data_IF_995213885353
#
_entry.id   IF_995213885353
#
_cell.length_a   1.000
_cell.length_b   1.000
_cell.length_c   1.000
_cell.angle_alpha   90.00
_cell.angle_beta   90.00
_cell.angle_gamma   90.00
#
_symmetry.space_group_name_H-M   'P 1'
#
loop_
_entity.id
_entity.type
_entity.pdbx_description
1 polymer ?
#
# COMPACT_ATOMS: atom_id res chain seq x y z
N UNK A 1 10.13 -1.22 17.08
CA UNK A 1 10.56 0.09 16.38
C UNK A 1 11.03 -0.27 14.64
N UNK A 2 10.04 0.20 13.64
CA UNK A 2 10.68 0.11 12.43
C UNK A 2 12.13 0.30 11.80
N UNK A 3 12.34 -0.58 10.98
CA UNK A 3 13.96 0.13 10.75
C UNK A 3 13.52 0.82 9.28
N UNK A 4 14.48 2.33 9.18
CA UNK A 4 14.22 2.53 7.93
C UNK A 4 15.15 2.45 6.95
N UNK A 5 15.10 2.65 5.99
CA UNK A 5 16.42 2.01 5.02
C UNK A 5 16.38 3.15 3.81
N UNK A 6 17.32 3.35 3.41
CA UNK A 6 17.42 4.42 1.75
C UNK A 6 17.46 3.84 1.07
N UNK A 7 16.88 4.13 -0.03
CA UNK A 7 16.96 3.35 -1.45
C UNK A 7 17.54 4.39 -2.38
N UNK A 8 18.51 4.77 -2.41
CA UNK A 8 19.37 6.34 -3.35
C UNK A 8 18.90 5.85 -4.59
N UNK A 9 19.44 4.93 -5.68
CA UNK A 9 18.62 4.85 -6.75
C UNK A 9 17.50 5.22 -6.86
N UNK A 10 16.78 4.81 -5.95
CA UNK A 10 14.67 5.25 -5.90
C UNK A 10 14.56 6.79 -5.91
N UNK A 11 15.49 7.32 -5.16
CA UNK A 11 15.19 8.47 -4.87
C UNK A 11 14.47 8.72 -3.92
N UNK A 12 14.10 7.71 -2.41
CA UNK A 12 13.44 7.30 -1.28
C UNK A 12 13.99 6.55 -0.98
N UNK A 13 13.17 6.92 0.40
CA UNK A 13 13.50 5.85 1.95
C UNK A 13 12.10 4.96 2.02
N UNK A 14 12.50 4.00 2.45
CA UNK A 14 11.14 3.01 3.35
C UNK A 14 11.37 2.12 4.40
N UNK A 15 10.58 1.81 4.65
CA UNK A 15 10.06 0.88 6.00
C UNK A 15 10.11 -0.45 5.92
N UNK A 16 11.65 -1.38 5.99
CA UNK A 16 11.73 -2.86 5.79
C UNK A 16 10.64 -3.77 6.45
N UNK A 17 10.33 -4.61 6.03
CA UNK A 17 8.97 -5.03 5.63
C UNK A 17 9.24 -6.52 5.28
N UNK A 18 8.58 -7.63 5.00
CA UNK A 18 8.88 -9.15 4.15
C UNK A 18 8.95 -9.11 3.03
N UNK A 19 9.52 -10.06 2.47
CA UNK A 19 10.00 -10.05 0.78
C UNK A 19 8.67 -9.17 0.05
N UNK A 20 7.61 -9.12 0.19
CA UNK A 20 6.41 -9.29 -0.40
C UNK A 20 6.60 -7.55 -0.62
N UNK A 21 6.63 -6.65 0.46
CA UNK A 21 6.55 -5.49 0.07
C UNK A 21 6.88 -4.50 1.19
N UNK A 22 7.72 -3.16 0.75
CA UNK A 22 7.94 -2.51 2.20
C UNK A 22 7.10 -1.80 2.78
N UNK A 23 7.19 -1.49 4.56
CA UNK A 23 6.03 -0.93 4.83
C UNK A 23 5.27 0.78 4.89
N UNK A 24 5.92 1.33 4.29
CA UNK A 24 6.32 2.52 3.40
C UNK A 24 7.19 2.88 2.87
N UNK A 25 6.81 4.36 1.93
CA UNK A 25 8.21 5.11 1.75
C UNK A 25 7.78 6.38 1.61
N UNK A 26 8.80 7.58 1.72
CA UNK A 26 9.26 8.75 1.76
C UNK A 26 9.77 9.36 0.63
N UNK A 27 9.71 9.99 -0.18
CA UNK A 27 10.29 10.69 -1.24
C UNK A 27 11.92 11.30 -0.24
N UNK A 28 13.24 10.63 -0.64
CA UNK A 28 14.32 11.58 -0.39
C UNK A 28 14.28 13.39 -0.31
N UNK A 29 14.84 14.22 0.38
CA UNK A 29 15.00 15.41 -0.48
C UNK A 29 15.35 15.73 -1.61
N UNK A 30 14.35 16.81 -2.29
CA UNK A 30 14.49 16.63 -3.95
C UNK A 30 13.83 15.72 -4.77
N UNK A 31 13.18 14.84 -3.99
CA UNK A 31 12.43 13.81 -4.92
C UNK A 31 10.61 14.28 -4.40
N UNK A 32 9.88 13.85 -5.15
CA UNK A 32 8.17 14.28 -5.07
C UNK A 32 8.18 12.58 -5.42
N UNK A 33 7.39 11.85 -4.95
CA UNK A 33 6.04 11.14 -5.23
C UNK A 33 4.91 11.52 -6.64
N UNK A 34 4.94 10.93 -7.73
CA UNK A 34 3.96 10.94 -8.36
C UNK A 34 2.73 9.83 -8.71
N UNK A 35 1.69 9.93 -8.87
CA UNK A 35 0.89 8.60 -8.74
C UNK A 35 -0.34 8.54 -10.55
N UNK A 36 0.12 7.57 -10.82
CA UNK A 36 -0.92 7.26 -11.53
C UNK A 36 -1.79 6.00 -11.45
N UNK A 37 -3.21 6.48 -11.65
CA UNK A 37 -4.35 5.49 -11.58
C UNK A 37 -4.92 5.07 -12.95
N UNK A 38 -5.17 3.39 -13.32
CA UNK A 38 -5.54 3.69 -14.51
C UNK A 38 -7.16 3.61 -14.34
N UNK A 39 -7.63 3.96 -15.80
CA UNK A 39 -9.18 4.20 -15.45
C UNK A 39 -9.38 2.53 -15.38
N UNK A 40 -9.31 1.60 -16.45
CA UNK A 40 -9.31 0.30 -15.79
C UNK A 40 -7.87 -0.58 -15.51
N UNK A 41 -8.02 -1.40 -14.53
CA UNK A 41 -7.06 -1.98 -13.90
C UNK A 41 -6.00 -3.21 -15.06
N UNK A 42 -4.94 -2.96 -15.27
CA UNK A 42 -4.02 -3.69 -16.04
C UNK A 42 -3.41 -5.37 -15.71
N UNK A 43 -3.40 -5.95 -15.92
CA UNK A 43 -2.76 -7.45 -15.73
C UNK A 43 -1.52 -6.67 -15.49
N UNK A 44 -1.08 -7.95 -14.17
CA UNK A 44 0.49 -7.43 -13.34
C UNK A 44 1.42 -7.16 -14.72
N UNK A 45 1.25 -8.62 -15.92
CA UNK A 45 2.34 -8.23 -16.71
C UNK A 45 2.53 -7.05 -17.79
N UNK A 46 1.14 -6.60 -17.92
CA UNK A 46 1.00 -5.26 -19.24
C UNK A 46 1.24 -4.32 -18.25
N UNK A 47 0.55 -4.34 -16.76
CA UNK A 47 1.20 -3.12 -16.17
C UNK A 47 2.71 -3.03 -15.92
N UNK A 48 3.09 -3.65 -15.52
CA UNK A 48 4.90 -3.72 -16.05
C UNK A 48 5.75 -3.24 -16.83
N UNK A 49 5.08 -4.02 -18.20
CA UNK A 49 5.36 -3.19 -19.29
C UNK A 49 5.11 -1.65 -19.91
N UNK A 50 3.90 -1.14 -19.08
CA UNK A 50 3.65 0.11 -19.46
C UNK A 50 4.14 0.68 -18.63
N UNK A 51 4.52 0.39 -17.10
CA UNK A 51 5.60 1.38 -16.70
C UNK A 51 6.85 1.56 -17.03
N UNK A 52 7.34 0.17 -17.50
CA UNK A 52 8.50 0.32 -18.29
C UNK A 52 8.83 1.59 -19.23
N UNK A 53 7.64 1.06 -20.12
CA UNK A 53 7.83 2.43 -20.96
C UNK A 53 7.57 3.76 -20.67
N UNK A 54 6.74 3.87 -19.94
CA UNK A 54 6.51 5.05 -19.25
C UNK A 54 7.87 5.98 -18.49
N UNK A 55 7.91 5.37 -17.54
CA UNK A 55 9.46 5.65 -17.08
C UNK A 55 10.62 5.55 -17.78
N UNK A 56 10.65 5.21 -19.30
CA UNK A 56 11.65 5.21 -20.59
C UNK A 56 11.02 6.56 -21.09
N UNK A 57 10.10 7.06 -21.39
CA UNK A 57 9.56 7.79 -21.99
C UNK A 57 9.56 9.72 -21.29
N UNK A 58 9.61 9.42 -19.91
CA UNK A 58 10.00 10.30 -19.09
C UNK A 58 11.38 10.54 -18.70
N UNK A 59 12.17 9.57 -18.75
CA UNK A 59 13.93 10.17 -18.55
C UNK A 59 14.28 9.41 -17.49
N UNK A 60 13.57 8.44 -16.41
CA UNK A 60 13.39 8.12 -15.09
C UNK A 60 13.75 6.60 -15.19
N UNK A 61 14.59 6.01 -14.02
CA UNK A 61 15.60 4.92 -13.97
C UNK A 61 14.18 3.92 -13.38
N UNK A 62 13.90 2.79 -13.21
CA UNK A 62 13.04 1.74 -13.17
C UNK A 62 13.41 1.45 -11.58
N UNK A 63 14.41 2.18 -10.88
CA UNK A 63 14.50 2.00 -9.52
C UNK A 63 13.57 3.34 -9.03
N UNK A 64 13.40 4.09 -9.74
CA UNK A 64 12.43 5.11 -9.49
C UNK A 64 10.46 4.72 -9.15
N UNK A 65 10.10 3.27 -9.28
CA UNK A 65 9.58 2.39 -8.89
C UNK A 65 9.42 2.67 -7.67
N UNK A 66 8.36 3.08 -6.60
CA UNK A 66 8.29 3.07 -5.16
C UNK A 66 7.20 2.70 -4.25
N UNK A 67 5.91 2.63 -5.05
CA UNK A 67 4.75 1.88 -4.83
C UNK A 67 3.69 1.41 -5.73
N UNK A 68 2.80 0.45 -5.33
CA UNK A 68 2.14 0.67 -5.98
C UNK A 68 0.50 -0.04 -5.76
N UNK A 69 -0.66 0.10 -5.94
CA UNK A 69 -1.76 -0.85 -6.08
C UNK A 69 -2.39 -2.02 -6.73
N UNK A 70 -2.57 -2.73 -6.66
CA UNK A 70 -3.04 -4.03 -6.64
C UNK A 70 -4.82 -4.19 -6.42
N UNK A 71 -5.00 -4.80 -8.02
CA UNK A 71 -6.65 -5.56 -7.12
C UNK A 71 -6.38 -6.79 -7.97
N UNK A 72 -7.00 -7.59 -7.48
CA UNK A 72 -6.50 -9.42 -7.37
C UNK A 72 -8.19 -10.01 -7.27
N UNK A 73 -8.14 -10.94 -8.04
CA UNK A 73 -10.33 -11.62 -8.31
C UNK A 73 -10.53 -11.70 -7.49
N UNK A 74 -10.02 -12.79 -6.19
CA UNK A 74 -10.47 -12.86 -4.80
C UNK A 74 -9.27 -13.53 -4.00
N UNK A 75 -9.64 -13.55 -2.52
CA UNK A 75 -8.21 -13.42 -1.86
C UNK A 75 -7.98 -14.93 -1.69
N UNK A 76 -6.52 -14.65 -1.92
CA UNK A 76 -5.71 -15.93 -1.77
C UNK A 76 -5.45 -17.15 -0.34
N UNK A 77 -5.40 -18.06 -0.55
CA UNK A 77 -4.87 -19.13 0.21
C UNK A 77 -3.54 -18.60 0.67
N UNK A 78 -3.03 -18.54 2.02
CA UNK A 78 -1.41 -18.24 2.15
C UNK A 78 -0.46 -18.87 1.34
N UNK A 79 -0.09 -20.04 0.66
CA UNK A 79 0.57 -20.24 0.42
C UNK A 79 0.39 -19.54 -1.62
N UNK A 80 -0.61 -19.33 -1.66
CA UNK A 80 -1.68 -18.59 -2.99
C UNK A 80 -0.80 -17.31 -3.15
N UNK A 81 -0.89 -16.82 -2.42
CA UNK A 81 0.16 -15.24 -1.82
C UNK A 81 1.20 -15.19 -1.53
N UNK A 82 1.79 -16.27 -0.98
CA UNK A 82 3.29 -16.52 -1.11
C UNK A 82 4.00 -16.84 -2.77
N UNK A 83 3.06 -17.50 -3.64
CA UNK A 83 3.55 -17.92 -4.92
C UNK A 83 3.33 -16.78 -5.66
N UNK A 84 2.22 -15.93 -5.64
CA UNK A 84 1.83 -14.72 -6.39
C UNK A 84 3.16 -13.62 -6.26
N UNK A 85 3.28 -13.82 -4.91
CA UNK A 85 4.27 -12.46 -4.29
C UNK A 85 5.87 -12.57 -5.00
N UNK A 86 5.98 -14.17 -5.16
CA UNK A 86 7.33 -14.66 -5.75
C UNK A 86 7.86 -14.45 -7.57
N UNK A 87 6.37 -14.36 -7.97
CA UNK A 87 6.43 -13.90 -9.53
C UNK A 87 6.47 -11.88 -9.48
N UNK A 88 5.68 -11.96 -8.58
CA UNK A 88 5.77 -10.45 -8.76
C UNK A 88 7.40 -9.83 -8.30
N UNK A 89 7.72 -9.80 -7.35
CA UNK A 89 8.98 -9.76 -6.74
C UNK A 89 9.87 -9.93 -8.09
N UNK A 90 9.80 -11.33 -8.88
CA UNK A 90 10.54 -11.09 -10.14
C UNK A 90 11.11 -10.11 -11.23
N UNK A 91 10.19 -9.00 -11.21
CA UNK A 91 9.87 -8.06 -12.30
C UNK A 91 11.23 -7.18 -11.50
N UNK A 92 11.00 -6.81 -9.97
CA UNK A 92 11.07 -6.28 -9.10
C UNK A 92 13.09 -6.73 -8.88
N UNK A 93 13.10 -7.55 -9.26
CA UNK A 93 14.52 -7.99 -9.42
C UNK A 93 14.95 -7.85 -10.40
N UNK A 94 14.68 -7.95 -11.20
CA UNK A 94 14.88 -7.12 -12.91
C UNK A 94 15.28 -5.83 -13.14
N UNK A 95 14.58 -5.17 -12.71
CA UNK A 95 14.38 -3.10 -12.36
C UNK A 95 15.55 -3.25 -11.15
N UNK A 96 16.40 -4.15 -10.52
CA UNK A 96 17.56 -4.11 -9.56
C UNK A 96 17.13 -3.32 -8.53
N UNK A 97 15.70 -3.42 -7.86
CA UNK A 97 14.70 -2.82 -7.06
C UNK A 97 14.79 -4.14 -5.79
N UNK A 98 14.63 -5.49 -5.76
CA UNK A 98 14.28 -6.16 -5.48
C UNK A 98 15.84 -7.26 -5.17
N UNK A 99 16.18 -7.33 -3.95
CA UNK A 99 17.32 -8.22 -3.35
C UNK A 99 17.78 -8.60 -2.43
N UNK A 100 18.04 -9.61 -2.25
CA UNK A 100 18.29 -10.11 -0.52
C UNK A 100 17.05 -10.62 0.22
N UNK A 101 16.17 -10.94 -0.89
CA UNK A 101 14.59 -11.09 0.15
C UNK A 101 14.13 -9.61 0.46
N UNK A 102 14.61 -8.49 0.29
CA UNK A 102 14.35 -7.22 0.51
C UNK A 102 13.87 -6.50 -0.64
N UNK A 103 12.77 -5.71 -0.17
CA UNK A 103 11.61 -5.05 -1.35
C UNK A 103 11.44 -3.58 -0.61
N UNK A 104 11.79 -2.59 -1.44
CA UNK A 104 11.79 -1.29 -0.94
C UNK A 104 10.32 -0.50 -1.49
N UNK A 105 9.73 -1.83 -2.13
CA UNK A 105 8.51 -1.17 -3.16
C UNK A 105 6.93 -1.11 -1.75
N UNK A 106 6.31 -0.11 -1.91
CA UNK A 106 5.19 -0.20 -0.63
C UNK A 106 4.04 -1.17 -1.87
N UNK A 107 3.20 -1.65 -0.99
CA UNK A 107 2.03 -2.00 -1.99
C UNK A 107 0.33 -2.38 -1.02
N UNK A 108 -0.42 -2.42 -1.81
CA UNK A 108 -1.78 -2.41 -1.23
C UNK A 108 -2.12 -3.36 -2.22
N UNK A 109 -2.87 -4.60 -2.22
CA UNK A 109 -3.32 -5.37 -2.93
C UNK A 109 -4.91 -5.74 -2.09
N UNK A 110 -5.79 -5.78 -3.19
CA UNK A 110 -7.37 -6.07 -2.28
C UNK A 110 -8.20 -6.47 -3.56
N UNK A 111 -9.14 -7.08 -3.24
CA UNK A 111 -10.27 -8.04 -3.60
C UNK A 111 -11.34 -7.45 -3.86
N UNK A 112 -11.83 -6.72 -4.95
CA UNK A 112 -13.14 -6.03 -4.98
C UNK A 112 -14.02 -7.42 -5.22
N UNK A 113 -15.28 -6.65 -4.36
CA UNK A 113 -16.17 -8.10 -4.14
C UNK A 113 -16.83 -8.22 -5.27
N UNK A 114 -17.32 -6.98 -5.98
CA UNK A 114 -18.47 -6.52 -7.22
C UNK A 114 -17.13 -6.30 -8.32
N UNK A 115 -17.19 -6.71 -9.20
CA UNK A 115 -15.94 -6.27 -10.68
C UNK A 115 -14.87 -6.45 -10.57
N UNK A 116 -14.47 -7.55 -9.96
CA UNK A 116 -13.20 -7.61 -9.76
C UNK A 116 -12.51 -7.97 -10.92
N UNK A 117 -11.49 -7.74 -11.52
CA UNK A 117 -10.49 -7.95 -12.64
C UNK A 117 -10.25 -9.46 -12.39
N UNK A 118 -10.23 -10.64 -13.63
CA UNK A 118 -9.71 -12.07 -14.48
C UNK A 118 -8.58 -12.32 -13.71
N UNK A 119 -7.82 -11.40 -13.86
CA UNK A 119 -6.19 -11.45 -13.36
C UNK A 119 -5.75 -10.66 -11.87
N UNK A 120 -4.89 -10.52 -11.24
CA UNK A 120 -4.33 -9.63 -10.60
C UNK A 120 -3.82 -8.72 -11.29
N UNK A 121 -4.15 -7.59 -10.85
CA UNK A 121 -3.87 -6.38 -12.29
C UNK A 121 -3.43 -4.98 -11.23
N UNK A 122 -3.25 -4.21 -11.65
CA UNK A 122 -2.68 -2.95 -11.29
C UNK A 122 -3.57 -1.67 -11.46
N UNK A 123 -4.08 -1.57 -10.25
CA UNK A 123 -5.02 -0.48 -10.11
C UNK A 123 -3.70 1.20 -10.30
N UNK A 124 -3.18 1.20 -9.51
CA UNK A 124 -2.46 2.21 -10.01
C UNK A 124 -0.72 1.82 -9.71
N UNK A 125 -0.12 2.96 -9.89
CA UNK A 125 1.57 2.87 -9.30
C UNK A 125 2.14 3.49 -9.05
N UNK A 126 2.69 4.34 -8.20
CA UNK A 126 3.85 5.55 -7.84
C UNK A 126 5.28 5.19 -8.31
N UNK A 127 5.91 7.02 -8.20
CA UNK A 127 7.30 6.57 -8.86
C UNK A 127 7.51 7.83 -8.04
N UNK A 128 8.90 8.20 -7.97
CA UNK A 128 9.96 9.47 -7.69
C UNK A 128 10.03 10.36 -9.01
N UNK A 129 10.03 11.13 -9.02
CA UNK A 129 10.60 12.40 -9.78
C UNK A 129 11.40 14.09 -8.89
N UNK A 130 12.17 13.52 -9.66
CA UNK A 130 12.67 15.64 -9.08
C UNK A 130 11.77 16.46 -8.92
N UNK A 131 11.83 16.94 -7.51
CA UNK A 131 11.31 18.26 -7.29
C UNK A 131 11.22 19.85 -7.64
N UNK A 132 11.01 19.90 -8.16
CA UNK A 132 11.46 21.26 -8.39
C UNK A 132 10.52 22.71 -8.06
N UNK A 133 9.58 22.34 -6.99
CA UNK A 133 8.94 23.56 -6.39
C UNK A 133 9.69 24.15 -5.09
N UNK A 134 9.59 25.21 -4.94
CA UNK A 134 10.23 26.27 -4.60
C UNK A 134 9.88 25.85 -2.71
N UNK A 135 10.96 25.00 -1.90
CA UNK A 135 10.64 24.64 -0.14
C UNK A 135 9.35 24.04 -0.28
N UNK A 136 9.01 22.41 -0.82
CA UNK A 136 7.98 22.03 -1.00
C UNK A 136 7.30 21.78 0.86
N UNK A 137 6.25 22.65 1.58
CA UNK A 137 5.39 21.87 2.56
C UNK A 137 5.11 20.60 2.47
N UNK A 138 4.98 19.94 1.29
CA UNK A 138 4.06 18.69 1.51
C UNK A 138 5.68 17.45 1.11
N UNK A 139 5.68 16.59 2.42
CA UNK A 139 5.77 15.60 2.08
C UNK A 139 5.57 14.70 1.82
N UNK A 140 5.86 13.68 0.93
CA UNK A 140 5.51 12.64 -0.62
C UNK A 140 5.69 11.26 0.57
N UNK A 141 4.72 10.92 0.46
CA UNK A 141 4.74 9.72 0.93
C UNK A 141 3.55 8.96 0.90
N UNK A 142 3.57 7.40 0.99
CA UNK A 142 2.76 6.13 0.78
C UNK A 142 2.97 5.11 2.18
N UNK A 143 2.42 4.70 3.04
CA UNK A 143 1.92 3.37 3.82
C UNK A 143 1.28 2.26 3.22
N UNK A 144 2.32 1.33 2.73
CA UNK A 144 1.47 0.07 2.49
C UNK A 144 0.00 0.02 3.01
N UNK A 145 -0.86 -1.25 2.45
CA UNK A 145 -1.68 -1.64 2.93
C UNK A 145 -1.50 -2.21 4.26
N UNK A 146 -2.29 -2.30 5.00
CA UNK A 146 -2.02 -3.36 6.29
C UNK A 146 -3.70 -3.71 6.57
N UNK A 147 -3.38 -5.10 6.97
CA UNK A 147 -4.61 -5.69 7.32
C UNK A 147 -4.55 -6.15 8.66
N UNK A 148 -5.69 -7.04 9.31
CA UNK A 148 -5.28 -7.21 10.73
C UNK A 148 -5.10 -8.29 11.17
N UNK A 149 -3.56 -8.81 10.57
CA UNK A 149 -2.92 -9.53 11.07
C UNK A 149 -1.63 -9.34 11.68
N UNK A 150 -1.10 -9.80 12.69
CA UNK A 150 0.00 -9.46 13.43
C UNK A 150 1.18 -10.27 12.64
N UNK A 151 2.45 -9.83 12.75
CA UNK A 151 3.54 -10.16 12.34
C UNK A 151 4.50 -11.24 13.10
N UNK A 152 3.48 -11.71 13.80
CA UNK A 152 4.38 -12.93 14.26
C UNK A 152 4.15 -14.23 13.81
N UNK A 153 4.96 -15.00 14.55
CA UNK A 153 5.45 -16.85 13.75
C UNK A 153 3.91 -17.37 13.68
N UNK A 154 3.53 -18.02 12.91
CA UNK A 154 2.23 -19.15 13.24
C UNK A 154 1.74 -19.04 11.55
N UNK A 155 0.70 -19.53 11.78
CA UNK A 155 -0.33 -19.59 10.53
C UNK A 155 -1.27 -17.78 10.17
N UNK A 156 -2.11 -17.61 9.57
CA UNK A 156 -2.39 -16.67 9.35
C UNK A 156 -3.99 -16.85 9.95
N UNK A 157 -4.38 -18.05 10.80
CA UNK A 157 -5.25 -18.31 11.88
C UNK A 157 -5.08 -17.59 12.68
N UNK A 158 -3.97 -18.13 12.99
CA UNK A 158 -3.49 -17.58 14.41
C UNK A 158 -2.86 -16.32 14.76
N UNK A 159 -2.65 -15.71 13.56
CA UNK A 159 -2.15 -14.09 13.98
C UNK A 159 -3.48 -13.19 13.67
N UNK A 160 -4.44 -13.29 12.69
CA UNK A 160 -5.75 -12.14 12.38
C UNK A 160 -6.48 -12.40 13.84
N UNK A 161 -6.86 -10.99 14.05
CA UNK A 161 -6.87 -10.54 15.29
C UNK A 161 -8.63 -11.12 15.05
N UNK A 162 -9.17 -11.63 16.22
CA UNK A 162 -10.30 -12.01 16.16
C UNK A 162 -10.97 -13.28 14.80
N UNK A 163 -9.88 -14.01 14.24
CA UNK A 163 -10.27 -14.88 13.01
C UNK A 163 -11.60 -15.14 13.25
N UNK A 164 -11.91 -15.49 12.07
CA UNK A 164 -13.39 -15.86 11.75
C UNK A 164 -15.09 -15.21 12.44
N UNK A 165 -14.37 -13.83 13.19
CA UNK A 165 -15.63 -12.82 13.42
C UNK A 165 -15.43 -11.66 13.19
N UNK A 166 -17.01 -11.63 12.84
CA UNK A 166 -17.80 -10.18 11.78
C UNK A 166 -18.60 -9.50 12.83
N UNK A 167 -18.57 -9.72 13.73
CA UNK A 167 -19.45 -8.60 14.86
C UNK A 167 -18.58 -7.11 14.98
N UNK A 168 -20.01 -6.12 15.32
CA UNK A 168 -19.50 -4.97 15.39
C UNK A 168 -18.09 -4.57 16.15
N UNK A 169 -17.85 -5.40 17.51
CA UNK A 169 -17.32 -5.28 18.50
C UNK A 169 -15.64 -6.15 17.73
N UNK A 170 -15.76 -7.38 16.94
CA UNK A 170 -14.68 -7.80 16.34
C UNK A 170 -13.91 -7.04 15.11
N UNK A 171 -14.92 -6.27 13.90
CA UNK A 171 -14.47 -5.13 13.47
C UNK A 171 -14.01 -3.95 13.74
N UNK A 172 -14.65 -3.65 15.00
CA UNK A 172 -14.07 -2.23 15.81
C UNK A 172 -12.08 -2.57 16.23
N UNK A 173 -12.26 -3.74 16.37
CA UNK A 173 -10.85 -4.59 16.79
C UNK A 173 -9.94 -4.79 16.01
N UNK A 174 -10.40 -5.42 15.09
CA UNK A 174 -9.71 -5.52 13.54
C UNK A 174 -8.67 -3.95 13.07
N UNK A 175 -9.93 -2.95 13.08
CA UNK A 175 -9.69 -1.83 12.54
C UNK A 175 -8.65 -1.27 13.28
N UNK A 176 -8.80 -1.03 14.98
CA UNK A 176 -8.22 -0.43 16.05
C UNK A 176 -6.23 -0.94 15.74
N UNK A 177 -6.64 -2.48 15.59
CA UNK A 177 -5.46 -2.82 15.52
C UNK A 177 -4.61 -2.53 13.73
N UNK A 178 -4.90 -2.44 13.18
CA UNK A 178 -4.96 -1.71 11.87
C UNK A 178 -4.50 -0.12 11.43
N UNK A 179 -5.54 1.06 12.33
CA UNK A 179 -4.84 2.09 12.65
C UNK A 179 -3.61 2.44 13.20
N UNK A 180 -3.16 1.40 14.75
CA UNK A 180 -2.42 1.47 15.60
C UNK A 180 -0.57 0.80 14.19
N UNK A 181 -1.12 -0.13 13.39
CA UNK A 181 0.01 -0.35 12.80
C UNK A 181 0.04 1.04 11.51
N UNK A 182 -1.10 1.52 11.12
CA UNK A 182 -0.87 3.06 10.17
C UNK A 182 0.06 4.33 10.88
N UNK A 183 -0.16 4.35 12.15
CA UNK A 183 0.16 5.38 12.95
C UNK A 183 1.79 4.83 13.52
N UNK A 184 1.86 3.84 13.33
CA UNK A 184 3.33 3.36 13.92
C UNK A 184 4.19 3.45 12.56
N UNK A 185 3.68 3.00 11.49
CA UNK A 185 4.39 3.36 10.26
C UNK A 185 4.53 4.93 9.88
N UNK A 186 3.69 5.66 9.96
CA UNK A 186 3.75 6.89 9.80
C UNK A 186 4.69 7.53 10.64
N UNK A 187 4.90 7.24 12.36
CA UNK A 187 5.55 7.81 12.95
C UNK A 187 7.38 6.90 12.56
N UNK A 188 7.29 6.17 11.69
CA UNK A 188 8.50 5.33 12.12
C UNK A 188 9.15 6.14 10.36
N UNK A 189 8.43 6.75 9.78
CA UNK A 189 8.93 7.83 8.11
C UNK A 189 8.77 9.21 8.55
N UNK A 190 8.81 9.98 10.46
CA UNK A 190 8.45 10.99 10.65
C UNK A 190 7.54 11.89 10.14
N UNK A 191 6.42 11.19 10.17
CA UNK A 191 4.96 11.74 9.51
C UNK A 191 4.01 11.68 10.50
N UNK A 192 2.71 11.92 10.17
CA UNK A 192 1.43 11.93 10.63
C UNK A 192 0.23 11.97 10.13
N UNK A 193 -0.85 11.92 10.82
CA UNK A 193 -2.19 11.94 10.27
C UNK A 193 -2.58 13.71 9.27
N UNK A 194 -1.72 14.16 10.33
CA UNK A 194 -2.17 15.98 9.25
C UNK A 194 -1.52 16.16 8.32
N UNK A 195 -0.39 15.57 7.77
CA UNK A 195 0.47 14.83 6.38
C UNK A 195 -0.47 14.50 5.45
N UNK A 196 -1.39 13.55 5.43
CA UNK A 196 -2.02 12.31 5.05
C UNK A 196 -2.99 13.44 4.25
N UNK A 197 -3.28 13.30 2.99
CA UNK A 197 -4.18 13.83 2.08
C UNK A 197 -4.92 12.64 1.57
N UNK A 198 -4.89 11.19 1.79
CA UNK A 198 -5.36 10.18 1.34
C UNK A 198 -5.86 9.03 2.08
N UNK A 199 -7.11 8.94 2.61
CA UNK A 199 -7.33 7.43 3.29
C UNK A 199 -7.89 6.46 2.53
N UNK A 200 -7.44 5.04 2.52
CA UNK A 200 -8.43 4.05 1.80
C UNK A 200 -8.19 2.97 2.45
N UNK A 201 -9.87 2.47 2.65
CA UNK A 201 -10.02 1.45 3.84
C UNK A 201 -10.72 0.73 2.65
N UNK A 202 -10.80 -0.45 2.83
CA UNK A 202 -10.93 -1.72 2.14
C UNK A 202 -11.23 -2.44 3.59
N UNK A 203 -13.60 -2.77 3.12
CA UNK A 203 -13.87 -3.89 3.70
C UNK A 203 -15.29 -4.05 2.71
N UNK A 204 -15.69 -5.34 3.53
CA UNK A 204 -17.24 -5.40 3.00
C UNK A 204 -18.29 -5.11 3.99
N UNK A 205 -17.86 -4.83 5.27
CA UNK A 205 -18.30 -4.54 6.37
C UNK A 205 -18.68 -3.23 6.52
N UNK A 206 -19.69 -2.64 7.06
CA UNK A 206 -20.22 -1.69 8.20
C UNK A 206 -19.22 -1.23 8.93
N UNK A 207 -18.89 0.35 8.11
CA UNK A 207 -17.83 0.90 9.02
C UNK A 207 -18.47 2.06 10.03
N UNK A 208 -19.42 2.07 9.92
CA UNK A 208 -20.39 3.31 11.13
C UNK A 208 -20.53 3.11 12.54
N UNK A 209 -20.06 1.87 12.91
CA UNK A 209 -20.09 1.76 14.39
C UNK A 209 -18.63 2.47 14.95
N UNK A 210 -17.75 2.47 13.91
CA UNK A 210 -16.44 3.17 14.96
C UNK A 210 -15.59 4.20 13.69
N UNK A 211 -16.69 4.61 12.64
CA UNK A 211 -15.91 5.74 12.43
C UNK A 211 -15.64 6.72 12.65
N UNK A 212 -16.84 7.33 13.40
CA UNK A 212 -16.57 8.92 13.76
C UNK A 212 -15.19 8.63 14.95
N UNK A 213 -15.52 7.55 15.68
CA UNK A 213 -14.70 7.40 17.08
C UNK A 213 -13.14 6.92 17.10
N UNK A 214 -13.19 6.02 15.91
CA UNK A 214 -11.94 5.84 15.73
C UNK A 214 -10.84 6.05 14.79
N UNK A 215 -11.77 6.44 13.82
CA UNK A 215 -11.26 6.63 12.28
C UNK A 215 -11.23 8.24 12.39
N UNK A 216 -12.13 8.92 12.39
CA UNK A 216 -12.34 10.63 12.30
C UNK A 216 -11.74 10.96 13.38
N UNK A 217 -12.16 10.52 14.24
CA UNK A 217 -11.22 11.30 15.62
C UNK A 217 -9.98 11.25 15.76
N UNK A 218 -8.93 10.27 15.36
CA UNK A 218 -7.74 10.39 15.50
C UNK A 218 -6.86 11.51 14.04
N UNK A 219 -8.04 12.07 13.50
CA UNK A 219 -7.67 12.67 12.28
C UNK A 219 -7.20 12.07 10.25
N UNK A 220 -7.87 10.85 10.90
CA UNK A 220 -7.26 10.25 9.51
C UNK A 220 -8.50 9.95 8.43
N UNK A 221 -9.33 11.38 8.95
CA UNK A 221 -9.87 11.06 7.20
C UNK A 221 -9.62 12.57 7.00
N UNK A 222 -8.74 13.61 7.61
CA UNK A 222 -8.68 14.98 7.34
C UNK A 222 -8.52 15.29 5.67
N UNK A 223 -7.81 14.50 5.34
CA UNK A 223 -7.43 14.71 3.95
C UNK A 223 -8.45 13.85 2.51
N UNK A 224 -9.50 13.47 3.40
CA UNK A 224 -10.67 12.64 2.82
C UNK A 224 -10.23 11.33 2.84
N UNK A 225 -11.64 10.58 3.01
CA UNK A 225 -11.57 8.61 3.24
C UNK A 225 -12.17 8.22 2.02
N UNK A 226 -11.79 7.07 1.36
CA UNK A 226 -12.51 6.65 0.74
C UNK A 226 -12.14 4.87 0.74
N UNK A 227 -14.13 4.58 1.12
CA UNK A 227 -14.15 3.13 1.50
C UNK A 227 -14.25 2.45 -0.06
N UNK A 228 -13.70 1.45 0.00
CA UNK A 228 -13.84 0.09 -0.97
C UNK A 228 -14.57 -0.81 -0.09
N UNK A 229 -15.41 -1.09 -1.40
CA UNK A 229 -16.27 -2.21 -1.17
C UNK A 229 -15.48 -3.44 -1.32
N UNK A 230 -14.19 -4.22 -0.90
CA UNK A 230 -12.96 -4.96 -1.29
C UNK A 230 -12.57 -5.93 -0.45
N UNK A 231 -12.52 -6.92 -0.34
CA UNK A 231 -11.81 -7.77 0.86
C UNK A 231 -10.12 -7.20 0.69
N UNK A 232 -9.76 -7.83 1.93
CA UNK A 232 -8.05 -7.39 2.02
C UNK A 232 -7.67 -9.11 1.12
N UNK A 233 -6.39 -9.24 0.92
CA UNK A 233 -5.67 -10.21 -0.34
C UNK A 233 -5.88 -11.81 0.21
N UNK A 234 -6.05 -12.02 1.73
CA UNK A 234 -5.72 -13.34 2.27
C UNK A 234 -6.99 -14.27 2.64
N UNK A 235 -7.75 -14.81 2.48
CA UNK A 235 -8.60 -15.68 3.24
C UNK A 235 -8.97 -15.30 4.88
N UNK A 236 -10.10 -14.70 5.10
CA UNK A 236 -9.99 -14.76 6.75
C UNK A 236 -9.38 -13.14 7.13
N UNK A 237 -8.95 -12.53 6.22
CA UNK A 237 -8.64 -10.80 6.55
C UNK A 237 -10.09 -10.29 6.45
N UNK A 238 -10.43 -9.31 6.98
CA UNK A 238 -11.72 -8.68 6.62
C UNK A 238 -11.57 -6.94 6.50
N UNK A 239 -10.49 -6.21 6.69
CA UNK A 239 -10.10 -5.10 7.25
C UNK A 239 -8.90 -4.71 6.85
N UNK A 240 -8.52 -3.39 6.02
CA UNK A 240 -7.03 -3.17 5.26
C UNK A 240 -7.33 -1.60 5.25
N UNK A 241 -6.57 -0.85 5.89
CA UNK A 241 -6.02 0.95 5.36
C UNK A 241 -4.91 0.88 4.30
N UNK A 242 -4.87 1.72 4.03
CA UNK A 242 -3.55 2.65 3.10
C UNK A 242 -4.07 3.60 3.64
N UNK A 243 -2.72 4.51 3.36
CA UNK A 243 -2.66 5.97 3.46
C UNK A 243 -1.60 6.33 2.45
N UNK A 244 -1.52 7.80 2.28
CA UNK A 244 -0.54 8.90 1.34
C UNK A 244 -0.59 9.91 1.40
N UNK A 245 0.46 11.30 1.49
CA UNK A 245 0.39 12.05 0.62
C UNK A 245 1.07 12.53 -0.35
N UNK A 246 0.37 12.30 -1.86
CA UNK A 246 0.97 12.51 -2.98
C UNK A 246 0.16 13.80 -3.27
N UNK A 247 1.25 14.48 -3.64
CA UNK A 247 0.70 16.22 -4.53
C UNK A 247 0.33 16.07 -6.02
N UNK A 248 0.63 14.76 -6.80
CA UNK A 248 0.14 15.01 -7.87
C UNK A 248 -0.13 13.71 -7.93
N UNK A 249 -1.46 13.81 -8.90
CA UNK A 249 -1.93 12.17 -9.00
C UNK A 249 -2.70 12.75 -10.68
N UNK A 250 -2.47 11.68 -11.44
CA UNK A 250 -2.95 10.93 -12.58
C UNK A 250 -4.41 10.36 -13.31
N UNK A 251 -4.80 10.43 -13.72
CA UNK A 251 -6.11 9.02 -14.05
C UNK A 251 -5.56 9.23 -15.61
N UNK A 252 -5.32 8.20 -16.31
CA UNK A 252 -5.39 7.55 -17.23
C UNK A 252 -6.00 6.55 -17.71
#
# INVERSE_FOLDING_TARGET
MFEVANFEPGGYKYIRGPFQYSGGVVAEPGFMIKRIRFVKPLPVALGFQFIEKHLTDIGRPFTSFCACELRSPAPFTEQGFIDFNRIYVGSLERWGIFKNDENPVARSNVCPEIGAPPDPSFEAFSYTVPDRREASEVESFIIAGSAESSEASGSYEERIIRFGETSKDALKEKALYVLEAMENRLSALGVGWAKVNTTQVYTVHDLYPFLADEIVSRGAALGGLTWYYARPPVQGLEYEMDVRSIPVQQLI
#
